data_IF_351497363701
#
_entry.id   IF_351497363701
#
_cell.length_a   1.000
_cell.length_b   1.000
_cell.length_c   1.000
_cell.angle_alpha   90.00
_cell.angle_beta   90.00
_cell.angle_gamma   90.00
#
_symmetry.space_group_name_H-M   'P 1'
#
loop_
_entity.id
_entity.type
_entity.pdbx_description
1 polymer ?
#
# COMPACT_ATOMS: atom_id res chain seq x y z
N UNK A 1 -21.41 9.09 12.26
CA UNK A 1 -21.65 10.16 11.31
C UNK A 1 -22.86 8.92 10.19
N UNK A 2 -23.80 9.46 9.58
CA UNK A 2 -24.69 9.02 9.13
C UNK A 2 -24.39 8.89 7.13
N UNK A 3 -23.38 7.51 7.33
CA UNK A 3 -23.28 7.49 5.73
C UNK A 3 -24.68 7.06 4.84
N UNK A 4 -24.98 7.78 4.16
CA UNK A 4 -26.18 7.43 2.81
C UNK A 4 -25.55 6.58 1.53
N UNK A 5 -25.63 5.26 2.03
CA UNK A 5 -25.63 3.83 0.72
C UNK A 5 -26.72 3.94 0.23
N UNK A 6 -26.22 3.39 -1.15
CA UNK A 6 -26.95 3.60 -2.20
C UNK A 6 -26.94 1.83 -2.60
N UNK A 7 -26.14 1.11 -1.70
CA UNK A 7 -25.97 -0.19 -1.87
C UNK A 7 -25.28 -1.05 -1.21
N UNK A 8 -25.81 -1.92 -0.76
CA UNK A 8 -24.83 -2.80 0.49
C UNK A 8 -24.72 -4.66 -0.11
N UNK A 9 -23.26 -4.92 -0.89
CA UNK A 9 -23.53 -5.97 -1.62
C UNK A 9 -22.62 -6.98 -0.88
N UNK A 10 -22.52 -8.15 -1.74
CA UNK A 10 -21.54 -9.30 -1.38
C UNK A 10 -21.34 -10.06 -2.99
N UNK A 11 -20.57 -10.65 -2.96
CA UNK A 11 -19.65 -11.00 -4.29
C UNK A 11 -20.79 -11.52 -5.10
N UNK A 12 -21.80 -11.95 -4.74
CA UNK A 12 -22.84 -13.07 -5.29
C UNK A 12 -24.15 -11.81 -6.00
N UNK A 13 -24.19 -10.62 -5.05
CA UNK A 13 -25.12 -9.91 -5.26
C UNK A 13 -25.21 -8.97 -7.05
N UNK A 14 -26.35 -8.80 -7.63
CA UNK A 14 -25.92 -8.30 -9.25
C UNK A 14 -25.37 -7.26 -9.11
N UNK A 15 -25.42 -6.52 -8.27
CA UNK A 15 -25.05 -4.61 -7.85
C UNK A 15 -23.57 -5.04 -7.41
N UNK A 16 -22.70 -6.36 -7.33
CA UNK A 16 -21.65 -5.94 -6.77
C UNK A 16 -20.57 -5.18 -7.93
N UNK A 17 -19.82 -4.61 -7.62
CA UNK A 17 -18.18 -3.74 -8.03
C UNK A 17 -17.18 -4.88 -8.38
N UNK A 18 -16.63 -5.40 -9.05
CA UNK A 18 -15.95 -6.26 -8.83
C UNK A 18 -14.53 -5.03 -8.75
N UNK A 19 -13.94 -6.06 -7.97
CA UNK A 19 -12.54 -5.24 -7.63
C UNK A 19 -11.84 -5.20 -8.78
N UNK A 20 -10.84 -4.29 -9.40
CA UNK A 20 -10.33 -3.92 -10.61
C UNK A 20 -10.95 -4.31 -12.04
N UNK A 21 -12.40 -4.29 -12.12
CA UNK A 21 -13.40 -3.79 -13.26
C UNK A 21 -13.12 -2.49 -13.79
N UNK A 22 -14.01 -1.99 -14.80
CA UNK A 22 -13.88 -0.54 -15.23
C UNK A 22 -14.68 0.76 -14.04
N UNK A 23 -15.87 -0.34 -13.67
CA UNK A 23 -16.43 0.54 -12.64
C UNK A 23 -15.70 0.45 -11.32
N UNK A 24 -15.06 -0.31 -10.84
CA UNK A 24 -14.14 0.20 -9.81
C UNK A 24 -13.23 0.77 -9.90
N UNK A 25 -12.82 1.33 -10.95
CA UNK A 25 -11.61 1.97 -11.54
C UNK A 25 -11.82 2.91 -11.14
N UNK A 26 -13.23 3.71 -12.29
CA UNK A 26 -13.63 4.78 -11.54
C UNK A 26 -14.38 5.46 -10.42
N UNK A 27 -14.53 4.73 -9.40
CA UNK A 27 -15.09 4.54 -8.16
C UNK A 27 -13.89 4.64 -6.82
N UNK A 28 -13.94 6.01 -6.28
CA UNK A 28 -12.60 5.82 -5.42
C UNK A 28 -12.92 4.87 -4.37
N UNK A 29 -11.91 4.11 -3.74
CA UNK A 29 -12.03 3.07 -2.60
C UNK A 29 -10.72 3.27 -1.93
N UNK A 30 -11.11 3.11 0.10
CA UNK A 30 -10.13 3.58 0.28
C UNK A 30 -8.41 2.97 0.36
N UNK A 31 -8.51 1.65 -0.60
CA UNK A 31 -7.04 1.41 -1.06
C UNK A 31 -6.67 2.70 -2.42
N UNK A 32 -7.93 3.47 -2.60
CA UNK A 32 -6.97 4.25 -4.27
C UNK A 32 -6.86 6.18 -3.21
N UNK A 33 -7.78 5.88 -2.14
CA UNK A 33 -7.20 6.84 -1.03
C UNK A 33 -6.00 6.99 -0.84
N UNK A 34 -5.05 5.79 -0.44
CA UNK A 34 -3.96 5.83 -0.34
C UNK A 34 -3.10 6.61 -1.43
N UNK A 35 -3.62 5.79 -2.52
CA UNK A 35 -2.84 6.51 -4.14
C UNK A 35 -2.94 7.83 -4.05
N UNK A 36 -4.27 8.47 -3.73
CA UNK A 36 -4.22 9.69 -3.78
C UNK A 36 -3.58 10.64 -3.14
N UNK A 37 -3.64 10.45 -1.81
CA UNK A 37 -2.68 11.12 -0.67
C UNK A 37 -1.29 10.81 -1.14
N UNK A 38 -0.93 10.15 -2.13
CA UNK A 38 0.80 10.12 -1.99
C UNK A 38 1.16 8.46 -1.46
N UNK A 39 0.63 8.19 -0.14
CA UNK A 39 1.40 7.06 0.93
C UNK A 39 1.88 5.46 -0.33
N UNK A 40 1.06 5.60 -1.21
CA UNK A 40 0.47 4.01 -1.65
C UNK A 40 2.21 3.44 -1.82
N UNK A 41 2.49 2.19 -1.89
CA UNK A 41 3.71 1.40 -2.43
C UNK A 41 3.68 1.17 -3.87
N UNK A 42 2.14 0.89 -4.42
CA UNK A 42 1.68 0.47 -5.31
C UNK A 42 1.42 1.13 -6.34
N UNK A 43 0.83 2.53 -6.15
CA UNK A 43 0.49 3.17 -7.34
C UNK A 43 0.44 4.86 -7.00
N UNK A 44 0.91 5.56 -7.52
CA UNK A 44 1.14 6.73 -7.02
C UNK A 44 -0.19 8.07 -7.71
N UNK A 45 -0.76 9.15 -7.40
CA UNK A 45 -1.86 10.19 -7.65
C UNK A 45 -1.76 10.13 -9.27
N UNK A 46 -0.05 10.13 -9.83
CA UNK A 46 -0.13 10.60 -10.95
C UNK A 46 -0.03 9.19 -11.70
N UNK A 47 -0.08 7.86 -11.43
CA UNK A 47 -0.04 6.90 -11.81
C UNK A 47 -1.96 6.51 -11.63
N UNK A 48 -2.14 6.32 -10.96
CA UNK A 48 -3.83 6.03 -11.10
C UNK A 48 -4.99 7.52 -11.87
N UNK A 49 -4.52 8.74 -11.99
CA UNK A 49 -5.13 9.10 -12.91
C UNK A 49 -4.82 9.29 -14.10
N UNK A 50 -3.88 8.67 -14.48
CA UNK A 50 -3.35 8.28 -16.01
C UNK A 50 -4.40 6.84 -16.27
N UNK A 51 -4.49 6.22 -15.14
CA UNK A 51 -5.26 4.79 -15.29
C UNK A 51 -6.85 5.44 -15.69
N UNK A 52 -7.16 5.94 -14.64
CA UNK A 52 -8.66 6.36 -14.69
C UNK A 52 -8.94 7.06 -16.24
N UNK A 53 -8.12 8.04 -16.56
CA UNK A 53 -8.37 8.55 -18.10
C UNK A 53 -8.46 7.66 -18.61
N UNK A 54 -7.55 6.15 -18.94
CA UNK A 54 -7.62 5.07 -19.59
C UNK A 54 -6.09 6.04 -20.68
N UNK A 55 -5.46 6.67 -20.07
CA UNK A 55 -4.00 6.87 -20.98
C UNK A 55 -3.14 5.76 -20.46
N UNK A 56 -2.91 4.79 -20.07
CA UNK A 56 -2.48 3.95 -19.62
C UNK A 56 -3.20 2.65 -19.44
N UNK A 57 -2.92 1.11 -19.78
CA UNK A 57 -3.23 -0.04 -19.34
C UNK A 57 -3.78 -0.07 -17.56
N UNK A 58 -4.70 -0.89 -18.19
CA UNK A 58 -4.96 -1.53 -16.74
C UNK A 58 -4.19 -2.35 -15.89
N UNK A 59 -3.88 -2.21 -14.54
CA UNK A 59 -3.26 -3.22 -14.25
C UNK A 59 -3.83 -4.83 -14.52
N UNK A 60 -2.96 -5.56 -14.96
CA UNK A 60 -2.78 -7.00 -15.16
C UNK A 60 -3.07 -7.73 -14.11
N UNK A 61 -4.27 -8.13 -14.02
CA UNK A 61 -4.61 -9.67 -12.63
C UNK A 61 -3.51 -9.99 -12.03
N UNK A 62 -2.57 -9.79 -10.85
CA UNK A 62 -1.50 -10.48 -10.27
C UNK A 62 -2.04 -11.62 -9.64
N UNK A 63 -1.30 -12.60 -9.11
CA UNK A 63 -1.47 -13.49 -8.37
C UNK A 63 -1.64 -14.07 -7.10
N UNK A 64 -0.90 -12.68 -6.62
CA UNK A 64 -0.96 -12.45 -5.60
C UNK A 64 -2.34 -12.25 -4.73
N UNK A 65 -3.03 -11.84 -5.76
CA UNK A 65 -4.72 -11.29 -5.41
C UNK A 65 -5.08 -13.08 -5.05
N UNK A 66 -5.36 -13.62 -6.11
CA UNK A 66 -5.66 -15.10 -5.66
C UNK A 66 -5.22 -15.54 -4.39
N UNK A 67 -3.69 -15.91 -4.26
CA UNK A 67 -3.39 -16.59 -3.07
C UNK A 67 -3.85 -15.44 -1.57
N UNK A 68 -4.23 -14.41 -1.87
CA UNK A 68 -4.80 -13.32 -0.56
C UNK A 68 -6.27 -13.57 -0.58
N UNK A 69 -6.95 -14.01 -1.35
CA UNK A 69 -8.78 -14.59 -1.28
C UNK A 69 -8.64 -15.94 -0.40
N UNK A 70 -7.62 -16.57 -1.09
CA UNK A 70 -7.41 -18.03 -0.58
C UNK A 70 -6.95 -18.12 1.18
N UNK A 71 -6.42 -17.10 1.42
CA UNK A 71 -5.79 -17.26 2.84
C UNK A 71 -6.37 -16.67 4.25
N UNK A 72 -7.90 -15.44 3.28
CA UNK A 72 -8.66 -15.21 4.37
C UNK A 72 -9.81 -16.21 4.79
N UNK A 73 -10.22 -17.58 4.83
CA UNK A 73 -10.40 -18.63 6.09
C UNK A 73 -9.66 -18.76 6.98
N UNK A 74 -8.47 -19.00 6.38
CA UNK A 74 -7.67 -19.02 7.36
C UNK A 74 -7.42 -17.78 8.39
N UNK A 75 -6.98 -16.58 7.83
CA UNK A 75 -7.11 -15.53 8.56
C UNK A 75 -8.56 -14.98 9.50
N UNK A 76 -9.58 -15.21 9.42
CA UNK A 76 -10.88 -15.26 9.55
C UNK A 76 -10.97 -15.84 10.89
N UNK A 77 -10.13 -17.24 11.13
CA UNK A 77 -10.18 -18.27 12.12
C UNK A 77 -9.00 -17.83 13.03
N UNK A 78 -7.77 -17.40 12.18
CA UNK A 78 -6.86 -16.75 13.54
C UNK A 78 -7.13 -15.14 14.13
N UNK A 79 -8.14 -14.23 13.44
CA UNK A 79 -8.57 -13.49 13.76
C UNK A 79 -9.67 -13.60 15.06
N UNK A 80 -11.09 -14.65 14.84
CA UNK A 80 -11.79 -15.17 16.34
C UNK A 80 -11.13 -15.51 17.16
N UNK A 81 -10.07 -16.83 17.05
CA UNK A 81 -9.21 -16.92 18.52
C UNK A 81 -8.88 -15.34 18.79
N UNK A 82 -7.94 -14.61 18.27
CA UNK A 82 -7.30 -13.47 19.00
C UNK A 82 -8.59 -12.42 19.48
N UNK A 83 -9.77 -12.39 19.09
CA UNK A 83 -10.38 -11.29 19.34
C UNK A 83 -11.65 -11.88 19.49
N UNK A 84 -12.49 -12.67 20.91
CA UNK A 84 -13.91 -13.36 21.51
C UNK A 84 -14.29 -12.71 21.04
N UNK A 85 -15.54 -13.19 21.13
CA UNK A 85 -17.08 -12.62 21.19
C UNK A 85 -17.47 -11.75 19.71
N UNK A 86 -16.37 -11.50 18.54
CA UNK A 86 -16.70 -10.71 17.52
C UNK A 86 -16.96 -12.09 16.41
N UNK A 87 -18.29 -11.87 15.54
CA UNK A 87 -19.01 -12.60 14.71
C UNK A 87 -18.11 -11.74 13.16
N UNK A 88 -17.88 -12.54 12.42
CA UNK A 88 -16.95 -12.18 11.03
C UNK A 88 -18.19 -12.52 9.68
N UNK A 89 -18.53 -11.85 8.73
CA UNK A 89 -19.12 -12.33 7.30
C UNK A 89 -18.90 -13.25 7.08
N UNK A 90 -19.07 -14.16 6.17
CA UNK A 90 -19.02 -15.49 5.49
C UNK A 90 -17.68 -15.14 4.34
N UNK A 91 -17.64 -13.87 3.89
CA UNK A 91 -17.06 -13.31 2.81
C UNK A 91 -16.83 -11.93 2.88
N UNK A 92 -16.50 -11.03 1.58
CA UNK A 92 -16.28 -9.79 1.65
C UNK A 92 -17.72 -8.80 1.75
N UNK A 93 -17.95 -8.21 1.91
CA UNK A 93 -19.04 -7.16 2.11
C UNK A 93 -18.74 -5.69 1.58
N UNK A 94 -19.46 -5.05 0.52
CA UNK A 94 -19.52 -4.00 0.16
C UNK A 94 -20.04 -2.98 0.03
N UNK A 95 -19.80 -1.64 0.48
CA UNK A 95 -20.59 -0.70 0.78
C UNK A 95 -20.26 0.14 -0.22
N UNK A 96 -21.53 0.45 -1.50
CA UNK A 96 -21.58 1.64 -2.36
C UNK A 96 -22.50 2.56 -1.50
N UNK A 97 -21.64 3.72 -1.53
CA UNK A 97 -22.03 5.33 -1.07
C UNK A 97 -22.50 6.28 -1.76
N UNK A 98 -23.88 6.89 -1.93
CA UNK A 98 -24.35 8.09 -2.28
C UNK A 98 -22.89 8.37 -3.03
N UNK A 99 -23.14 9.06 -4.61
CA UNK A 99 -22.09 10.15 -4.88
C UNK A 99 -22.27 11.16 -3.78
N UNK A 100 -23.54 12.04 -4.32
CA UNK A 100 -23.69 13.21 -3.36
C UNK A 100 -23.07 13.82 -1.45
N UNK A 101 -23.16 12.48 -1.25
CA UNK A 101 -22.58 12.25 0.02
C UNK A 101 -20.80 12.86 0.44
N UNK A 102 -20.24 12.45 -0.46
CA UNK A 102 -19.03 13.15 -0.53
C UNK A 102 -18.47 13.86 -1.84
N UNK A 103 -19.06 14.28 -2.72
CA UNK A 103 -19.16 14.66 -4.01
C UNK A 103 -18.21 13.34 -4.46
N UNK A 104 -18.03 12.39 -4.89
CA UNK A 104 -17.28 11.70 -5.81
C UNK A 104 -17.80 10.41 -5.69
N UNK A 105 -18.07 9.72 -6.02
CA UNK A 105 -18.24 7.95 -6.35
C UNK A 105 -17.68 6.94 -5.43
N UNK A 106 -18.24 6.62 -4.45
CA UNK A 106 -17.50 6.00 -3.19
C UNK A 106 -17.71 4.53 -3.08
N UNK A 107 -16.82 3.21 -2.60
CA UNK A 107 -17.37 2.47 -2.13
C UNK A 107 -15.97 1.96 -1.49
N UNK A 108 -16.43 1.04 -0.07
CA UNK A 108 -15.23 0.04 0.46
C UNK A 108 -16.07 -1.06 0.38
N UNK A 109 -14.91 -1.79 -0.44
CA UNK A 109 -14.85 -3.46 -0.09
C UNK A 109 -14.33 -3.93 1.20
N UNK A 110 -14.98 -4.42 2.31
CA UNK A 110 -14.30 -4.89 3.35
C UNK A 110 -14.15 -6.60 3.14
N UNK A 111 -12.75 -6.80 3.34
CA UNK A 111 -12.13 -8.62 3.52
C UNK A 111 -13.64 -9.04 4.78
N UNK A 112 -13.60 -8.62 5.65
CA UNK A 112 -14.69 -9.34 6.66
C UNK A 112 -15.64 -8.01 7.04
N UNK A 113 -16.99 -7.93 8.07
CA UNK A 113 -17.07 -7.25 8.36
C UNK A 113 -17.28 -7.96 10.08
N UNK A 114 -17.18 -7.05 10.83
CA UNK A 114 -17.33 -7.29 12.43
C UNK A 114 -18.69 -7.24 13.16
N UNK A 115 -19.38 -8.16 13.76
CA UNK A 115 -20.18 -7.55 14.40
C UNK A 115 -20.06 -8.19 15.95
N UNK A 116 -20.61 -7.53 16.94
CA UNK A 116 -21.00 -7.93 18.30
C UNK A 116 -22.00 -6.99 18.54
N UNK A 117 -22.91 -7.79 19.00
CA UNK A 117 -24.32 -7.30 19.40
C UNK A 117 -24.75 -6.01 18.47
N UNK A 118 -25.17 -4.92 18.75
CA UNK A 118 -25.43 -3.69 18.14
C UNK A 118 -24.08 -3.36 17.21
N UNK A 119 -22.95 -3.13 17.90
CA UNK A 119 -21.32 -3.00 17.56
C UNK A 119 -21.08 -3.48 16.46
N UNK A 120 -21.02 -2.41 15.00
CA UNK A 120 -20.37 -3.35 14.16
C UNK A 120 -18.80 -2.46 13.67
N UNK A 121 -18.06 -2.80 12.88
CA UNK A 121 -16.49 -3.04 12.64
C UNK A 121 -15.61 -3.38 11.69
N UNK A 122 -14.75 -2.59 10.99
CA UNK A 122 -14.16 -3.04 9.50
C UNK A 122 -12.97 -4.17 9.97
N UNK A 123 -12.72 -5.29 9.21
CA UNK A 123 -11.24 -5.70 9.31
C UNK A 123 -11.03 -5.63 8.04
N UNK A 124 -9.85 -5.48 7.63
CA UNK A 124 -8.62 -5.33 6.64
C UNK A 124 -8.08 -6.49 7.07
N UNK A 125 -7.26 -7.95 5.92
CA UNK A 125 -7.00 -8.34 6.18
C UNK A 125 -5.44 -8.07 5.21
N UNK A 126 -4.28 -8.48 5.45
CA UNK A 126 -3.06 -7.98 5.02
C UNK A 126 -1.92 -9.43 5.11
N UNK A 127 -1.22 -10.08 3.87
CA UNK A 127 -0.44 -11.42 3.97
C UNK A 127 0.82 -10.54 3.43
N UNK A 128 1.75 -9.88 4.50
CA UNK A 128 3.23 -10.31 4.81
C UNK A 128 3.80 -11.34 3.90
N UNK A 129 4.29 -11.81 2.20
CA UNK A 129 4.77 -12.98 1.98
C UNK A 129 6.31 -13.11 1.90
N UNK A 130 6.99 -11.76 2.07
CA UNK A 130 8.35 -12.29 1.70
C UNK A 130 9.01 -11.64 3.15
N UNK A 131 10.38 -11.47 3.53
CA UNK A 131 11.25 -10.48 4.47
C UNK A 131 10.57 -9.23 4.63
N UNK A 132 10.62 -8.90 3.05
CA UNK A 132 10.89 -6.92 2.64
C UNK A 132 9.29 -6.71 2.70
N UNK A 133 8.14 -7.48 2.65
CA UNK A 133 7.20 -7.24 3.07
C UNK A 133 6.53 -7.02 4.54
N UNK A 134 7.51 -7.88 5.60
CA UNK A 134 7.49 -7.82 7.02
C UNK A 134 8.51 -6.67 7.71
N UNK A 135 9.20 -6.30 6.79
CA UNK A 135 9.85 -5.07 7.47
C UNK A 135 9.20 -3.77 7.51
N UNK A 136 8.21 -4.05 6.32
CA UNK A 136 7.26 -2.18 6.51
C UNK A 136 6.20 -2.78 7.93
N UNK A 137 5.85 -3.86 8.41
CA UNK A 137 5.25 -4.01 9.70
C UNK A 137 6.14 -3.99 11.21
N UNK A 138 7.22 -3.75 10.59
CA UNK A 138 8.68 -4.25 11.79
C UNK A 138 8.88 -5.52 11.88
N UNK A 139 10.08 -6.25 11.43
CA UNK A 139 10.44 -7.76 11.08
C UNK A 139 9.76 -8.89 12.17
N UNK A 140 9.51 -8.11 13.43
CA UNK A 140 8.51 -9.17 14.52
C UNK A 140 6.95 -8.82 14.88
N UNK A 141 6.32 -7.81 13.72
CA UNK A 141 5.38 -6.83 13.59
C UNK A 141 5.43 -6.44 15.08
N UNK A 142 6.33 -5.53 15.55
CA UNK A 142 6.10 -4.81 16.44
C UNK A 142 6.56 -3.43 16.35
N UNK A 143 6.36 -3.28 14.37
CA UNK A 143 6.59 -1.65 14.31
C UNK A 143 5.24 -0.89 14.17
N UNK A 144 5.21 0.39 13.89
CA UNK A 144 3.81 1.00 13.72
C UNK A 144 3.36 0.34 12.21
N UNK A 145 1.85 0.42 12.33
CA UNK A 145 0.83 0.11 10.94
C UNK A 145 1.35 1.61 9.88
N UNK A 146 1.88 0.86 8.65
CA UNK A 146 2.19 1.45 7.65
C UNK A 146 1.33 2.66 7.13
N UNK A 147 1.20 3.84 6.75
CA UNK A 147 0.19 4.94 6.54
C UNK A 147 -0.12 4.37 5.28
N UNK A 148 -0.20 3.93 4.45
CA UNK A 148 -1.15 3.24 3.51
C UNK A 148 -2.25 2.42 3.44
N UNK A 149 -1.51 1.65 4.79
CA UNK A 149 -2.81 0.80 5.27
C UNK A 149 -3.75 1.30 6.51
N UNK A 150 -3.01 2.35 7.30
CA UNK A 150 -3.97 3.17 7.98
C UNK A 150 -4.96 3.85 7.57
N UNK A 151 -4.55 4.62 6.39
CA UNK A 151 -5.40 4.93 5.67
C UNK A 151 -6.67 4.54 5.20
N UNK A 152 -6.29 3.07 4.59
CA UNK A 152 -7.01 2.37 4.05
C UNK A 152 -8.20 1.80 5.15
N UNK A 153 -7.84 1.45 5.95
CA UNK A 153 -8.78 1.23 7.37
C UNK A 153 -9.45 2.27 8.00
N UNK A 154 -8.77 3.57 8.35
CA UNK A 154 -9.49 4.76 8.15
C UNK A 154 -10.95 5.44 7.23
N UNK A 155 -10.52 5.15 5.68
CA UNK A 155 -11.24 5.08 5.52
C UNK A 155 -12.27 4.21 4.93
N UNK A 156 -12.17 3.21 5.23
CA UNK A 156 -13.20 1.73 5.04
C UNK A 156 -14.45 2.17 6.76
N UNK A 157 -13.62 2.92 7.75
CA UNK A 157 -14.66 3.00 8.82
C UNK A 157 -15.37 4.63 8.28
N UNK A 158 -14.89 5.61 7.70
CA UNK A 158 -15.51 6.72 6.67
C UNK A 158 -16.56 6.69 5.96
N UNK A 159 -16.08 5.31 5.30
CA UNK A 159 -17.02 4.93 4.09
C UNK A 159 -18.47 4.04 4.32
N UNK A 160 -18.30 3.04 5.60
CA UNK A 160 -19.15 2.72 6.17
C UNK A 160 -19.69 3.19 7.63
N UNK A 161 -19.64 4.46 7.64
CA UNK A 161 -19.91 4.93 8.72
C UNK A 161 -20.20 4.26 10.28
N UNK A 162 -18.87 3.21 9.94
CA UNK A 162 -18.81 2.17 11.56
C UNK A 162 -17.62 3.14 12.40
N UNK A 163 -17.75 4.08 13.22
CA UNK A 163 -16.22 4.92 13.55
C UNK A 163 -16.49 5.16 14.95
N UNK A 164 -17.84 4.04 15.77
CA UNK A 164 -17.35 3.77 16.92
C UNK A 164 -16.96 2.85 17.53
N UNK A 165 -16.47 1.90 16.82
CA UNK A 165 -15.23 0.99 17.26
C UNK A 165 -14.01 1.35 16.52
N UNK A 166 -12.70 0.69 16.96
CA UNK A 166 -11.69 0.76 16.41
C UNK A 166 -11.63 -0.22 15.06
N UNK A 167 -11.32 0.19 13.68
CA UNK A 167 -10.95 -0.52 12.27
C UNK A 167 -9.90 -1.65 12.87
N UNK A 168 -9.77 -2.62 12.63
CA UNK A 168 -8.55 -3.63 12.54
C UNK A 168 -7.85 -4.06 11.63
N UNK A 169 -7.04 -3.98 11.41
CA UNK A 169 -6.30 -4.65 10.55
C UNK A 169 -5.43 -5.59 10.94
N UNK A 170 -5.74 -6.88 10.41
CA UNK A 170 -5.09 -8.58 10.92
C UNK A 170 -4.00 -8.65 9.76
N UNK A 171 -2.66 -8.65 10.38
CA UNK A 171 -1.00 -8.81 9.73
C UNK A 171 -0.97 -9.98 9.84
N UNK A 172 -0.75 -10.65 8.76
CA UNK A 172 -0.33 -12.17 8.74
C UNK A 172 1.31 -12.17 7.88
N UNK A 173 2.15 -12.51 8.63
CA UNK A 173 3.14 -12.76 8.21
C UNK A 173 3.95 -14.38 7.95
N UNK A 174 5.09 -14.41 7.22
CA UNK A 174 5.71 -15.86 7.52
C UNK A 174 5.85 -16.58 8.83
N UNK A 175 5.78 -17.72 8.96
CA UNK A 175 6.24 -18.93 9.68
C UNK A 175 5.00 -18.61 11.04
N UNK A 176 3.70 -18.40 10.55
CA UNK A 176 2.32 -18.08 11.36
C UNK A 176 2.69 -17.19 12.01
N UNK A 177 3.39 -15.80 12.22
CA UNK A 177 2.86 -14.52 12.91
C UNK A 177 1.93 -13.67 12.16
N UNK A 178 0.83 -13.34 13.36
CA UNK A 178 0.29 -12.47 13.28
C UNK A 178 -0.10 -11.40 13.98
N UNK A 179 -0.71 -10.43 13.50
CA UNK A 179 -0.65 -8.68 14.21
C UNK A 179 -2.04 -8.33 13.81
N UNK A 180 -2.77 -7.65 14.92
CA UNK A 180 -3.88 -6.63 14.58
C UNK A 180 -3.74 -5.45 15.29
N UNK A 181 -3.82 -4.90 14.57
CA UNK A 181 -3.07 -3.34 14.24
C UNK A 181 -4.65 -2.66 14.63
N UNK A 182 -4.57 -1.77 15.51
CA UNK A 182 -6.59 -1.09 15.44
C UNK A 182 -5.97 0.69 15.11
N UNK A 183 -7.17 0.79 14.37
CA UNK A 183 -7.22 2.36 13.74
C UNK A 183 -8.54 2.93 14.52
N UNK A 184 -8.05 3.52 15.26
CA UNK A 184 -9.25 4.59 15.91
C UNK A 184 -9.59 5.93 15.34
N UNK A 185 -11.32 6.36 15.37
CA UNK A 185 -11.53 7.58 14.57
C UNK A 185 -11.67 8.21 16.00
N UNK A 186 -10.57 8.80 16.55
CA UNK A 186 -10.34 9.71 17.31
C UNK A 186 -10.65 11.42 16.78
N UNK A 187 -9.85 12.22 17.71
CA UNK A 187 -9.64 13.75 17.33
C UNK A 187 -8.74 14.22 16.09
N UNK A 188 -7.40 13.10 16.35
CA UNK A 188 -6.02 13.65 15.41
C UNK A 188 -7.26 12.64 13.75
N UNK A 189 -7.56 11.53 14.07
CA UNK A 189 -7.94 10.81 12.68
C UNK A 189 -9.07 11.49 12.42
N UNK A 190 -10.46 12.09 12.75
CA UNK A 190 -11.01 13.15 12.25
C UNK A 190 -10.40 14.39 11.61
N UNK A 191 -9.35 15.10 12.28
CA UNK A 191 -9.00 15.96 11.72
C UNK A 191 -8.09 15.43 9.85
N UNK A 192 -7.70 14.77 10.06
CA UNK A 192 -6.91 13.96 8.46
C UNK A 192 -8.02 13.34 8.05
N UNK A 193 -9.18 12.63 8.24
CA UNK A 193 -10.07 12.43 7.51
C UNK A 193 -11.29 14.21 6.66
N UNK A 194 -10.84 14.99 7.21
CA UNK A 194 -11.67 16.03 6.54
C UNK A 194 -10.76 16.45 4.88
N UNK A 195 -8.75 16.52 5.71
CA UNK A 195 -8.46 16.74 4.54
C UNK A 195 -8.21 15.68 3.42
N UNK A 196 -8.14 14.41 4.07
CA UNK A 196 -8.19 13.05 3.18
C UNK A 196 -9.85 13.10 2.11
N UNK A 197 -10.55 13.55 2.79
CA UNK A 197 -11.97 13.86 1.92
C UNK A 197 -11.72 14.75 1.14
N UNK A 198 -11.44 16.08 1.24
CA UNK A 198 -10.91 17.12 0.36
C UNK A 198 -9.93 16.75 -1.23
N UNK A 199 -9.05 15.95 -0.10
CA UNK A 199 -7.95 15.62 -1.45
C UNK A 199 -8.40 14.50 -2.53
N UNK A 200 -9.37 13.99 -2.30
CA UNK A 200 -10.36 12.84 -3.15
C UNK A 200 -10.87 13.39 -4.19
N UNK A 201 -11.80 14.85 -3.21
CA UNK A 201 -12.68 15.66 -4.25
C UNK A 201 -11.48 16.10 -5.23
N UNK A 202 -10.52 16.61 -5.17
CA UNK A 202 -10.00 17.44 -5.79
C UNK A 202 -9.44 16.64 -7.43
N UNK A 203 -8.82 15.40 -6.21
CA UNK A 203 -8.41 14.56 -7.48
C UNK A 203 -9.34 13.67 -8.80
N UNK A 204 -10.83 13.73 -7.67
CA UNK A 204 -12.31 13.72 -8.76
C UNK A 204 -12.13 14.70 -9.63
N UNK A 205 -12.31 15.75 -9.17
CA UNK A 205 -12.49 16.79 -9.87
C UNK A 205 -11.35 16.85 -11.10
N UNK A 206 -10.48 16.95 -10.84
CA UNK A 206 -9.32 17.06 -11.88
C UNK A 206 -8.98 15.66 -12.87
N UNK A 207 -10.01 15.09 -12.63
CA UNK A 207 -10.27 13.67 -13.98
C UNK A 207 -11.16 14.47 -14.81
N UNK A 208 -11.99 15.58 -15.00
CA UNK A 208 -12.47 16.16 -15.91
C UNK A 208 -11.85 17.71 -16.58
N UNK A 209 -10.50 17.30 -16.30
CA UNK A 209 -9.29 18.26 -17.02
C UNK A 209 -8.41 16.93 -17.33
N UNK A 210 -7.43 18.33 -18.51
CA UNK A 210 -5.92 17.35 -18.57
C UNK A 210 -4.73 17.77 -17.96
N UNK A 211 -5.05 18.58 -16.96
CA UNK A 211 -3.81 18.73 -15.84
C UNK A 211 -3.66 17.32 -14.88
N UNK A 212 -2.34 16.29 -14.76
CA UNK A 212 -2.48 15.81 -13.71
C UNK A 212 -1.71 15.96 -12.91
N UNK A 213 -1.94 15.18 -11.57
CA UNK A 213 -1.11 15.04 -10.77
C UNK A 213 0.69 15.14 -10.56
N UNK A 214 1.09 16.35 -9.96
CA UNK A 214 2.25 15.79 -10.31
C UNK A 214 3.42 14.77 -10.41
N UNK A 215 4.37 15.02 -11.01
CA UNK A 215 5.45 14.04 -10.28
C UNK A 215 6.27 13.65 -9.29
N UNK A 216 6.40 12.67 -8.73
CA UNK A 216 6.63 12.02 -7.54
C UNK A 216 7.73 11.24 -7.77
N UNK A 217 8.65 11.25 -6.78
CA UNK A 217 10.10 10.06 -6.73
C UNK A 217 9.65 8.78 -6.83
N UNK A 218 8.37 8.30 -7.06
CA UNK A 218 8.20 6.83 -6.33
C UNK A 218 8.03 6.20 -7.82
N UNK A 219 7.95 4.65 -8.32
CA UNK A 219 8.14 3.39 -8.88
C UNK A 219 7.35 3.96 -9.75
N UNK A 220 6.29 3.51 -9.04
CA UNK A 220 4.52 4.21 -10.39
C UNK A 220 4.23 5.01 -10.79
N UNK A 221 4.97 5.75 -10.14
CA UNK A 221 5.09 7.28 -11.35
C UNK A 221 6.00 6.81 -12.44
N UNK A 222 7.24 6.44 -12.21
CA UNK A 222 8.06 6.42 -13.22
C UNK A 222 7.67 5.30 -13.93
N UNK A 223 7.10 4.35 -13.21
CA UNK A 223 6.62 2.72 -14.83
C UNK A 223 5.38 3.44 -15.67
N UNK A 224 4.89 4.61 -14.93
CA UNK A 224 3.54 5.10 -15.62
C UNK A 224 3.72 6.43 -16.61
N UNK A 225 4.85 6.84 -16.85
CA UNK A 225 5.53 7.80 -17.63
C UNK A 225 5.91 6.96 -18.68
N UNK A 226 6.57 5.88 -18.47
CA UNK A 226 7.56 5.37 -19.21
C UNK A 226 6.05 4.38 -20.07
N UNK A 227 4.99 3.74 -19.31
CA UNK A 227 4.20 2.89 -19.90
C UNK A 227 3.09 4.33 -21.51
N UNK A 228 2.90 5.36 -20.69
CA UNK A 228 2.18 6.67 -21.66
C UNK A 228 3.25 6.99 -22.90
N UNK A 229 4.44 6.82 -22.87
CA UNK A 229 5.10 6.56 -23.65
C UNK A 229 6.00 5.29 -24.18
N UNK A 230 5.39 4.16 -24.60
CA UNK A 230 5.66 3.08 -25.28
C UNK A 230 6.78 2.79 -26.15
N UNK A 231 6.20 3.63 -27.69
CA UNK A 231 6.83 3.99 -28.38
C UNK A 231 8.44 4.49 -28.62
N UNK A 232 9.05 4.12 -29.14
CA UNK A 232 10.67 5.38 -28.90
C UNK A 232 10.46 5.87 -30.79
N UNK A 233 10.43 7.29 -30.81
CA UNK A 233 10.75 7.61 -32.26
C UNK A 233 12.11 7.29 -32.12
N UNK A 234 12.51 7.05 -33.61
CA UNK A 234 14.10 6.80 -33.85
C UNK A 234 14.90 8.14 -34.46
N UNK A 235 15.85 8.33 -34.20
CA UNK A 235 16.56 9.46 -34.75
C UNK A 235 15.74 10.99 -34.34
N UNK A 236 15.26 10.88 -33.58
CA UNK A 236 14.68 12.35 -32.76
C UNK A 236 15.47 13.17 -31.32
N UNK A 237 15.16 14.28 -31.15
CA UNK A 237 16.15 14.96 -30.02
C UNK A 237 14.98 15.98 -29.29
N UNK A 238 15.04 15.94 -28.18
CA UNK A 238 14.50 16.97 -27.45
C UNK A 238 15.50 17.71 -26.36
N UNK A 239 15.77 19.24 -26.80
CA UNK A 239 16.40 20.12 -25.69
C UNK A 239 16.02 20.25 -24.46
N UNK A 240 16.42 19.76 -22.96
CA UNK A 240 15.88 19.45 -22.07
C UNK A 240 16.45 21.59 -21.36
N UNK A 241 16.06 21.22 -20.25
CA UNK A 241 15.95 23.18 -19.62
C UNK A 241 17.37 22.81 -18.76
N UNK A 242 18.32 23.86 -18.85
CA UNK A 242 19.72 23.39 -18.23
C UNK A 242 19.28 23.19 -16.79
N UNK A 243 18.22 23.66 -15.90
CA UNK A 243 18.05 22.77 -14.47
C UNK A 243 17.45 21.49 -14.31
N UNK A 244 16.89 21.30 -15.56
CA UNK A 244 16.30 19.86 -15.31
C UNK A 244 17.35 19.01 -15.91
N UNK A 245 18.34 18.89 -16.81
CA UNK A 245 20.03 18.54 -17.43
C UNK A 245 20.87 18.66 -16.20
N UNK A 246 20.92 19.43 -15.46
CA UNK A 246 21.86 19.42 -14.33
C UNK A 246 20.91 18.77 -13.38
N UNK A 247 19.96 18.52 -12.78
CA UNK A 247 19.11 17.89 -12.33
C UNK A 247 19.57 16.41 -12.49
N UNK A 248 19.45 15.84 -13.45
CA UNK A 248 19.09 14.86 -14.10
C UNK A 248 20.88 14.36 -13.97
N UNK A 249 22.10 14.57 -14.49
CA UNK A 249 23.17 14.31 -14.25
C UNK A 249 24.09 14.20 -13.20
N UNK A 250 23.54 15.07 -12.02
CA UNK A 250 23.65 15.40 -10.76
C UNK A 250 23.03 14.00 -9.99
N UNK A 251 22.15 14.21 -10.14
CA UNK A 251 21.32 12.88 -9.20
C UNK A 251 21.78 11.31 -9.41
N UNK A 252 22.27 10.80 -11.05
CA UNK A 252 22.64 9.78 -11.30
C UNK A 252 24.27 9.37 -11.41
N UNK A 253 24.81 10.89 -11.46
CA UNK A 253 26.11 10.95 -10.53
C UNK A 253 26.54 10.28 -9.20
N UNK A 254 25.46 11.12 -8.36
CA UNK A 254 25.47 11.02 -6.98
C UNK A 254 25.00 9.22 -6.65
N UNK A 255 23.94 8.83 -7.10
CA UNK A 255 23.45 7.95 -7.21
C UNK A 255 25.27 6.72 -7.29
N UNK A 256 25.37 6.64 -8.67
CA UNK A 256 26.38 5.84 -8.68
C UNK A 256 27.83 6.22 -7.91
N UNK A 257 28.11 6.88 -7.59
CA UNK A 257 28.99 6.98 -6.49
C UNK A 257 28.74 6.72 -5.10
N UNK A 258 27.76 6.88 -4.85
CA UNK A 258 27.09 6.28 -3.60
C UNK A 258 26.96 4.54 -3.28
N UNK A 259 26.55 4.23 -4.67
CA UNK A 259 26.86 2.65 -4.54
C UNK A 259 28.15 2.26 -4.82
N UNK A 260 29.29 3.02 -4.98
CA UNK A 260 30.68 2.79 -5.57
C UNK A 260 30.87 2.41 -4.11
N UNK A 261 30.54 3.56 -3.15
CA UNK A 261 30.71 3.93 -1.87
C UNK A 261 30.69 2.60 -0.80
N UNK A 262 29.17 2.15 -1.17
CA UNK A 262 28.88 1.32 -0.72
C UNK A 262 29.21 -0.30 -0.78
N UNK A 263 29.55 -0.50 -1.93
CA UNK A 263 30.09 -1.65 -2.41
C UNK A 263 31.63 -1.54 -1.86
N UNK A 264 32.77 -1.00 -1.99
CA UNK A 264 33.57 -0.34 -1.32
C UNK A 264 33.94 -0.73 0.33
N UNK A 265 32.54 -0.26 1.22
CA UNK A 265 32.38 -0.63 2.63
C UNK A 265 32.19 -1.98 2.74
N UNK A 266 30.86 -2.63 1.90
CA UNK A 266 31.03 -3.58 2.11
C UNK A 266 31.78 -4.87 2.09
N UNK A 267 33.00 -4.76 0.55
CA UNK A 267 33.87 -5.02 0.70
C UNK A 267 35.02 -5.09 1.76
N UNK A 268 35.50 -4.04 2.26
CA UNK A 268 36.16 -3.94 3.64
C UNK A 268 35.75 -4.63 4.61
N UNK A 269 34.20 -4.51 4.60
CA UNK A 269 33.53 -5.53 6.03
C UNK A 269 33.83 -6.88 5.85
N UNK A 270 33.57 -7.52 4.62
CA UNK A 270 33.96 -8.89 4.14
C UNK A 270 35.01 -9.48 4.43
N UNK A 271 36.09 -8.53 4.10
CA UNK A 271 37.36 -9.11 4.35
C UNK A 271 37.85 -9.17 5.50
N UNK A 272 37.66 -7.74 6.28
CA UNK A 272 37.81 -8.14 7.95
C UNK A 272 37.06 -9.35 8.19
N UNK A 273 35.73 -9.70 7.89
CA UNK A 273 35.31 -10.57 8.64
C UNK A 273 35.62 -12.39 8.29
N UNK A 274 36.57 -12.29 7.30
CA UNK A 274 37.09 -13.73 6.15
C UNK A 274 35.95 -14.63 6.28
N UNK A 275 36.13 -15.59 7.05
CA UNK A 275 34.90 -16.69 7.67
C UNK A 275 34.12 -16.68 8.62
N UNK A 276 34.26 -15.47 9.58
CA UNK A 276 33.35 -14.99 10.04
C UNK A 276 31.75 -14.99 9.82
N UNK A 277 30.85 -15.59 10.50
CA UNK A 277 29.24 -15.48 10.30
C UNK A 277 28.69 -14.34 10.61
N UNK A 278 29.05 -13.61 11.82
CA UNK A 278 28.68 -11.96 11.67
C UNK A 278 29.96 -11.10 12.43
N UNK A 279 29.55 -10.13 11.59
CA UNK A 279 30.34 -8.58 12.75
C UNK A 279 29.56 -8.24 13.23
N UNK A 280 30.42 -8.04 14.65
CA UNK A 280 29.84 -7.14 15.58
C UNK A 280 30.67 -5.68 16.29
N UNK A 281 29.67 -4.34 16.63
CA UNK A 281 30.59 -3.58 17.23
C UNK A 281 30.07 -3.26 18.65
N UNK A 282 30.92 -3.16 19.48
CA UNK A 282 30.70 -2.64 21.04
C UNK A 282 29.56 -3.55 21.22
N UNK A 283 29.13 -4.40 21.10
CA UNK A 283 27.92 -6.14 20.92
C UNK A 283 27.13 -5.64 20.69
N UNK A 284 26.78 -4.70 19.49
CA UNK A 284 25.74 -4.65 18.47
C UNK A 284 25.95 -5.46 17.68
N UNK A 285 25.00 -5.97 16.74
CA UNK A 285 25.44 -6.82 15.32
C UNK A 285 25.52 -5.95 14.28
N UNK A 286 26.15 -5.73 13.42
CA UNK A 286 26.60 -4.80 12.24
C UNK A 286 26.03 -5.87 11.13
N UNK A 287 26.70 -7.01 10.71
CA UNK A 287 26.39 -7.42 8.95
C UNK A 287 26.35 -9.08 9.68
N UNK A 288 25.67 -9.61 8.82
CA UNK A 288 25.72 -10.85 8.65
C UNK A 288 26.50 -11.47 7.37
N UNK A 289 27.05 -12.68 7.11
CA UNK A 289 27.84 -13.47 5.87
C UNK A 289 26.86 -14.56 6.05
N UNK A 290 26.08 -14.64 4.71
CA UNK A 290 25.03 -15.79 4.39
C UNK A 290 25.40 -16.33 3.04
N UNK A 291 25.07 -17.71 2.54
CA UNK A 291 24.67 -18.38 1.40
C UNK A 291 23.96 -17.45 0.43
N UNK A 292 24.24 -17.16 -0.52
CA UNK A 292 23.30 -16.74 -1.46
C UNK A 292 22.56 -17.81 -2.27
N UNK A 293 21.02 -17.55 -2.49
CA UNK A 293 20.26 -18.50 -3.54
C UNK A 293 21.08 -19.52 -5.29
N UNK A 294 22.38 -18.45 -5.05
CA UNK A 294 23.06 -18.74 -6.12
C UNK A 294 24.34 -19.65 -6.01
N UNK A 295 24.73 -19.87 -4.66
CA UNK A 295 25.77 -20.86 -3.60
C UNK A 295 26.77 -19.82 -3.64
N UNK A 296 26.90 -18.77 -3.84
CA UNK A 296 27.92 -17.59 -3.76
C UNK A 296 27.61 -17.03 -1.99
N UNK A 297 28.75 -16.42 -1.67
CA UNK A 297 28.47 -15.91 -0.66
C UNK A 297 27.45 -14.01 -0.52
N UNK A 298 26.84 -14.04 -0.11
CA UNK A 298 26.52 -12.28 0.65
C UNK A 298 26.69 -12.13 1.98
N UNK A 299 26.52 -10.74 1.90
CA UNK A 299 26.48 -9.71 3.24
C UNK A 299 25.29 -9.10 3.13
N UNK A 300 24.94 -9.22 4.25
CA UNK A 300 23.70 -8.38 4.75
C UNK A 300 23.88 -7.51 5.65
N UNK A 301 23.67 -6.55 5.91
CA UNK A 301 23.59 -5.43 6.82
C UNK A 301 22.71 -5.81 8.11
N UNK A 302 23.27 -5.81 9.18
CA UNK A 302 21.69 -5.95 10.57
C UNK A 302 21.32 -4.44 10.89
N UNK A 303 19.83 -4.50 10.35
CA UNK A 303 19.19 -3.69 10.81
C UNK A 303 19.66 -2.99 12.32
N UNK A 304 19.53 -1.91 12.13
CA UNK A 304 19.55 -1.17 13.46
C UNK A 304 18.45 -1.26 14.31
N UNK A 305 18.38 -1.11 14.98
CA UNK A 305 17.23 -0.16 16.14
C UNK A 305 17.53 0.90 16.11
N UNK A 306 16.86 1.82 15.25
CA UNK A 306 17.12 2.91 15.98
C UNK A 306 16.51 3.06 16.85
#
# INVERSE_FOLDING_TARGET
MSIKHIAVNTPRDPGWIQPGSDAHLHTISPSKVGAIMGLSRWESPRSLWLRMKGLIPAEEPKDAFDTGHDIEPYAANVYRRRMPGWRLSPGEVQFVVDPEHFGFPALATLDRRRVRGRSRGVLQIKLARDLTDMEKFGDDFTGDLPGDYWTQVLMEMVFTGWTDQPGHLLALGPYYQDRIYEVWYDGTAKQEVVFIIDECRRFWDSLAGDIPPELDGSVPTYEAIRAQHPEIERDTEVELTAELAEEFVAATTDLKTAEETARLAKSRVLDAMKKAQFATCNGALIARRQPSSRGSVALYSAKGKK
#
